data_IF_902258170321
#
_entry.id   IF_902258170321
#
_cell.length_a   1.000
_cell.length_b   1.000
_cell.length_c   1.000
_cell.angle_alpha   90.00
_cell.angle_beta   90.00
_cell.angle_gamma   90.00
#
_symmetry.space_group_name_H-M   'P 1'
#
loop_
_entity.id
_entity.type
_entity.pdbx_description
1 polymer ?
#
# COMPACT_ATOMS: atom_id res chain seq x y z
N UNK A 1 -6.16 -1.10 10.99
CA UNK A 1 -6.57 -1.37 9.83
C UNK A 1 -6.74 -2.80 9.96
N UNK A 2 -7.37 -3.53 9.64
CA UNK A 2 -8.32 -4.95 9.78
C UNK A 2 -7.17 -5.72 8.49
N UNK A 3 -6.40 -6.78 8.48
CA UNK A 3 -5.50 -7.47 7.36
C UNK A 3 -6.19 -8.17 6.64
N UNK A 4 -7.39 -8.74 7.38
CA UNK A 4 -7.71 -9.91 6.01
C UNK A 4 -9.14 -8.82 5.39
N UNK A 5 -9.53 -8.36 5.92
CA UNK A 5 -10.34 -7.07 4.92
C UNK A 5 -10.30 -6.29 4.04
N UNK A 6 -8.72 -6.00 4.40
CA UNK A 6 -7.49 -4.99 3.53
C UNK A 6 -7.19 -5.83 2.25
N UNK A 7 -6.95 -7.71 2.77
CA UNK A 7 -6.68 -8.36 1.60
C UNK A 7 -7.75 -8.73 0.75
N UNK A 8 -8.73 -9.01 1.28
CA UNK A 8 -9.91 -9.40 0.44
C UNK A 8 -10.23 -8.01 -0.40
N UNK A 9 -10.27 -7.07 0.03
CA UNK A 9 -10.38 -5.68 -1.29
C UNK A 9 -9.72 -5.44 -1.78
N UNK A 10 -8.33 -5.48 -1.29
CA UNK A 10 -7.20 -5.22 -2.47
C UNK A 10 -7.07 -6.38 -3.58
N UNK A 11 -7.70 -7.93 -2.98
CA UNK A 11 -7.31 -8.62 -4.08
C UNK A 11 -8.38 -9.27 -4.78
N UNK A 12 -9.37 -7.83 -4.56
CA UNK A 12 -10.86 -8.40 -5.51
C UNK A 12 -10.39 -8.26 -7.16
N UNK A 13 -11.91 -8.99 -7.92
CA UNK A 13 -11.10 -9.28 -9.11
C UNK A 13 -11.06 -7.96 -9.56
N UNK A 14 -11.29 -6.62 -9.20
CA UNK A 14 -11.45 -5.47 -9.85
C UNK A 14 -10.06 -4.83 -9.42
N UNK A 15 -9.50 -5.30 -9.01
CA UNK A 15 -8.13 -4.80 -7.72
C UNK A 15 -8.34 -3.97 -7.52
N UNK A 16 -7.89 -3.14 -6.41
CA UNK A 16 -8.18 -2.08 -5.32
C UNK A 16 -7.02 -1.34 -4.71
N UNK A 17 -6.95 -0.16 -4.53
CA UNK A 17 -5.84 0.34 -3.90
C UNK A 17 -6.14 1.02 -2.16
N UNK A 18 -5.14 1.38 -1.29
CA UNK A 18 -4.87 1.69 -0.32
C UNK A 18 -3.83 2.76 0.33
N UNK A 19 -4.04 3.89 0.11
CA UNK A 19 -3.18 5.40 0.99
C UNK A 19 -3.67 5.19 2.45
N UNK A 20 -2.28 4.78 2.88
CA UNK A 20 -1.57 5.12 4.14
C UNK A 20 -0.79 6.29 4.24
N UNK A 21 -1.20 7.27 5.37
CA UNK A 21 -0.35 8.25 6.23
C UNK A 21 -0.11 8.03 7.47
N UNK A 22 1.39 8.81 7.86
CA UNK A 22 1.69 8.51 9.71
C UNK A 22 2.70 10.14 9.33
N UNK A 23 1.45 11.14 10.62
CA UNK A 23 1.49 12.48 10.41
C UNK A 23 2.12 12.75 11.75
N UNK A 24 2.78 13.08 12.32
CA UNK A 24 3.19 13.85 13.89
C UNK A 24 4.11 15.00 13.21
N UNK A 25 3.25 16.32 13.04
CA UNK A 25 4.09 17.67 12.69
C UNK A 25 4.81 17.95 13.84
N UNK A 26 4.68 17.69 15.19
CA UNK A 26 4.98 17.99 16.41
C UNK A 26 6.62 17.37 16.89
N UNK A 27 6.67 15.95 15.49
CA UNK A 27 7.76 15.35 15.72
C UNK A 27 8.96 15.79 14.08
N UNK A 28 8.11 16.79 13.34
CA UNK A 28 8.75 17.16 12.23
C UNK A 28 8.30 15.24 11.68
N UNK A 29 7.36 14.34 11.17
CA UNK A 29 7.16 13.34 10.85
C UNK A 29 6.04 13.26 9.94
N UNK A 30 6.28 13.66 8.58
CA UNK A 30 5.19 13.47 7.65
C UNK A 30 5.38 11.84 6.55
N UNK A 31 4.88 10.38 6.52
CA UNK A 31 5.10 9.29 5.36
C UNK A 31 4.04 9.18 4.78
N UNK A 32 4.39 9.24 3.28
CA UNK A 32 2.81 8.38 2.76
C UNK A 32 3.51 6.87 2.50
N UNK A 33 2.24 6.26 2.22
CA UNK A 33 2.57 4.48 1.74
C UNK A 33 1.50 4.57 0.55
N UNK A 34 1.83 4.20 -0.57
CA UNK A 34 0.05 3.89 -1.24
C UNK A 34 0.54 2.27 -2.09
N UNK A 35 -0.70 1.55 -2.07
CA UNK A 35 -0.45 0.20 -2.67
C UNK A 35 -1.39 0.33 -3.55
N UNK A 36 -1.46 -0.19 -4.75
CA UNK A 36 -2.42 -0.40 -5.77
C UNK A 36 -2.32 -2.14 -6.05
N UNK A 37 -3.57 -2.22 -6.33
CA UNK A 37 -3.40 -4.21 -6.81
C UNK A 37 -4.11 -3.81 -8.13
N UNK A 38 -3.66 -4.45 -9.30
CA UNK A 38 -3.74 -4.27 -10.47
C UNK A 38 -4.20 -5.56 -11.34
N UNK A 39 -4.85 -6.33 -12.46
CA UNK A 39 -4.44 -7.04 -13.56
C UNK A 39 -3.55 -6.34 -14.39
N UNK A 40 -2.61 -7.56 -15.16
CA UNK A 40 -1.90 -7.20 -15.86
C UNK A 40 -2.70 -7.60 -17.37
N UNK A 41 -2.60 -7.54 -18.73
CA UNK A 41 -3.33 -7.80 -19.94
C UNK A 41 -3.04 -8.89 -19.61
N UNK A 42 -2.15 -9.86 -19.04
CA UNK A 42 -1.84 -11.71 -19.12
C UNK A 42 -3.08 -12.06 -18.04
N UNK A 43 -3.55 -11.20 -17.16
CA UNK A 43 -4.47 -11.70 -16.00
C UNK A 43 -3.86 -12.04 -14.71
N UNK A 44 -2.46 -11.55 -14.70
CA UNK A 44 -1.77 -12.09 -13.74
C UNK A 44 -1.76 -10.50 -12.65
N UNK A 45 -1.38 -10.94 -11.40
CA UNK A 45 -1.69 -9.72 -9.86
C UNK A 45 -0.46 -9.19 -9.81
N UNK A 46 -0.72 -7.67 -10.20
CA UNK A 46 0.49 -6.67 -10.13
C UNK A 46 0.28 -6.25 -8.78
N UNK A 47 1.10 -6.13 -8.04
CA UNK A 47 1.12 -5.44 -6.65
C UNK A 47 2.33 -4.00 -7.16
N UNK A 48 2.16 -2.89 -6.71
CA UNK A 48 2.71 -1.27 -6.88
C UNK A 48 2.04 -0.84 -5.86
N UNK A 49 3.65 -0.73 -5.35
CA UNK A 49 3.06 0.40 -4.04
C UNK A 49 4.57 1.91 -4.28
N UNK A 50 4.30 2.70 -3.37
CA UNK A 50 5.43 3.72 -3.06
C UNK A 50 5.34 4.09 -2.04
N UNK A 51 6.57 4.79 -1.48
CA UNK A 51 6.54 5.43 -0.32
C UNK A 51 7.43 6.38 0.08
N UNK A 52 7.38 6.94 0.69
CA UNK A 52 8.16 9.12 0.92
C UNK A 52 7.71 9.03 2.25
N UNK A 53 8.60 10.48 2.15
CA UNK A 53 7.95 11.89 2.71
C UNK A 53 6.66 12.51 1.94
N UNK A 54 5.89 13.07 2.81
CA UNK A 54 5.41 13.58 2.28
C UNK A 54 5.47 14.87 1.68
N UNK A 55 5.30 15.26 0.52
CA UNK A 55 5.65 16.60 -0.36
C UNK A 55 7.31 16.48 -1.00
N UNK A 56 7.33 14.90 -0.94
CA UNK A 56 8.41 14.87 -1.56
C UNK A 56 8.10 13.21 -3.08
N UNK A 57 8.94 13.20 -3.86
CA UNK A 57 8.76 11.86 -4.60
C UNK A 57 8.82 10.54 -4.63
N UNK A 58 9.31 10.38 -3.40
CA UNK A 58 9.43 9.15 -2.67
C UNK A 58 10.32 8.37 -3.35
N UNK A 59 9.81 6.71 -3.23
CA UNK A 59 10.30 5.81 -4.32
C UNK A 59 8.85 5.06 -4.09
N UNK A 60 9.58 3.92 -5.25
CA UNK A 60 8.21 3.15 -5.53
C UNK A 60 8.72 1.15 -6.06
N UNK A 61 8.10 0.79 -5.94
CA UNK A 61 8.11 -0.78 -6.16
C UNK A 61 6.83 -1.76 -6.86
N UNK A 62 7.43 -2.36 -7.51
CA UNK A 62 6.25 -3.29 -8.30
C UNK A 62 6.48 -4.92 -7.73
N UNK A 63 6.04 -5.90 -7.70
CA UNK A 63 5.58 -7.55 -8.30
C UNK A 63 4.51 -7.70 -8.85
N UNK A 64 5.18 -8.78 -9.82
CA UNK A 64 3.85 -9.67 -10.39
C UNK A 64 3.50 -11.35 -9.85
N UNK A 65 3.00 -11.41 -9.79
CA UNK A 65 2.19 -13.02 -9.31
C UNK A 65 1.32 -13.64 -10.22
N UNK A 66 1.44 -15.03 -10.75
CA UNK A 66 0.31 -15.63 -11.40
C UNK A 66 -1.06 -15.37 -11.11
N UNK A 67 -1.77 -15.41 -10.08
CA UNK A 67 -3.13 -15.36 -9.42
C UNK A 67 -3.13 -14.78 -7.95
N UNK A 68 -3.96 -14.39 -7.08
CA UNK A 68 -4.44 -13.83 -6.09
C UNK A 68 -4.04 -14.43 -4.53
N UNK A 69 -3.91 -16.02 -4.99
CA UNK A 69 -3.26 -16.94 -3.84
C UNK A 69 -1.83 -16.40 -4.05
N UNK A 70 -0.84 -16.70 -4.70
CA UNK A 70 0.42 -16.13 -4.69
C UNK A 70 0.42 -15.11 -4.31
N UNK A 71 -0.50 -13.82 -4.14
CA UNK A 71 0.21 -12.75 -4.09
C UNK A 71 -0.35 -12.10 -2.82
N UNK A 72 -0.88 -13.08 -1.91
CA UNK A 72 -2.08 -12.95 -0.72
C UNK A 72 -0.40 -12.49 0.11
N UNK A 73 0.52 -13.89 -0.01
CA UNK A 73 1.31 -13.60 1.50
C UNK A 73 2.38 -12.66 1.21
N UNK A 74 2.90 -11.85 0.05
CA UNK A 74 3.58 -11.05 -0.45
C UNK A 74 2.79 -9.26 0.31
N UNK A 75 1.44 -9.41 -0.41
CA UNK A 75 1.05 -8.16 0.23
C UNK A 75 0.58 -8.27 1.64
N UNK A 76 0.08 -9.50 2.43
CA UNK A 76 0.30 -9.33 3.91
C UNK A 76 1.35 -8.96 4.95
N UNK A 77 2.59 -9.53 3.92
CA UNK A 77 3.85 -9.24 4.77
C UNK A 77 3.71 -7.83 4.76
N UNK A 78 3.41 -6.84 3.34
CA UNK A 78 3.57 -5.75 3.39
C UNK A 78 2.75 -4.85 4.16
N UNK A 79 1.59 -5.20 4.42
CA UNK A 79 0.87 -4.66 5.33
C UNK A 79 1.14 -4.94 6.93
N UNK A 80 1.23 -6.15 7.28
CA UNK A 80 2.23 -5.84 8.48
C UNK A 80 3.06 -5.33 8.96
N UNK A 81 4.17 -5.04 7.88
CA UNK A 81 5.05 -4.19 8.26
C UNK A 81 4.46 -3.16 7.98
N UNK A 82 3.53 -2.25 7.85
CA UNK A 82 2.95 -1.27 8.13
C UNK A 82 2.25 -0.94 9.21
N UNK A 83 1.42 -2.06 9.45
CA UNK A 83 1.28 -1.83 11.35
C UNK A 83 2.05 -1.61 11.96
N UNK A 84 3.44 -2.33 11.89
CA UNK A 84 4.50 -2.78 13.03
C UNK A 84 4.90 -1.28 12.87
N UNK A 85 4.49 -0.19 11.90
CA UNK A 85 5.37 0.87 11.70
C UNK A 85 5.49 2.08 13.09
N UNK A 86 4.47 1.82 13.89
CA UNK A 86 4.65 2.43 15.43
C UNK A 86 6.04 2.28 16.20
N UNK A 87 6.63 1.15 16.07
CA UNK A 87 7.46 0.46 16.34
C UNK A 87 9.15 0.80 16.19
N UNK A 88 9.30 1.94 14.72
CA UNK A 88 9.88 2.65 14.46
C UNK A 88 10.17 3.98 13.76
N UNK A 89 8.79 4.49 14.34
CA UNK A 89 8.65 6.37 14.04
C UNK A 89 7.67 6.69 14.80
N UNK A 90 6.95 5.81 15.70
CA UNK A 90 6.59 6.04 16.96
C UNK A 90 5.00 6.58 16.56
N UNK A 91 4.61 6.65 15.29
CA UNK A 91 3.37 7.15 14.83
C UNK A 91 3.14 6.15 13.72
N UNK A 92 1.28 5.43 14.14
CA UNK A 92 0.67 4.78 13.46
C UNK A 92 0.52 5.19 11.85
N UNK A 93 0.32 4.30 10.62
CA UNK A 93 -0.43 4.60 9.88
C UNK A 93 -1.63 4.64 9.35
N UNK A 94 -2.97 5.70 9.44
CA UNK A 94 -3.94 5.74 9.14
C UNK A 94 -4.67 5.59 7.70
N UNK A 95 -5.43 5.13 7.54
CA UNK A 95 -6.14 4.80 6.19
C UNK A 95 -6.33 6.39 5.70
N UNK A 96 -6.26 6.84 4.56
CA UNK A 96 -6.78 7.90 3.83
C UNK A 96 -7.80 8.04 2.45
N UNK A 97 -8.34 8.54 1.95
CA UNK A 97 -9.07 8.07 0.68
C UNK A 97 -8.24 8.28 -0.22
N UNK A 98 -8.27 7.55 -0.99
CA UNK A 98 -7.38 7.10 -1.67
C UNK A 98 -7.68 8.42 -3.16
N UNK A 99 -7.48 9.86 -2.92
CA UNK A 99 -8.02 10.64 -4.30
C UNK A 99 -7.61 9.90 -5.59
N UNK A 100 -8.57 9.97 -6.31
CA UNK A 100 -8.94 9.29 -7.25
C UNK A 100 -7.82 8.93 -8.35
N UNK A 101 -7.14 7.81 -8.59
CA UNK A 101 -6.43 7.58 -9.55
C UNK A 101 -5.89 8.07 -10.53
N UNK A 102 -4.74 8.80 -9.68
CA UNK A 102 -3.30 9.48 -10.56
C UNK A 102 -2.54 8.67 -11.57
N UNK A 103 -2.67 8.04 -12.74
CA UNK A 103 -2.00 7.27 -13.60
C UNK A 103 -0.44 8.03 -13.13
N UNK A 104 0.17 6.19 -12.69
CA UNK A 104 2.00 7.14 -12.55
C UNK A 104 3.10 6.53 -13.70
N UNK A 105 2.79 7.50 -14.75
CA UNK A 105 4.11 7.37 -15.57
C UNK A 105 5.17 8.09 -14.91
#
# INVERSE_FOLDING_TARGET
MDIERTLDRLLAPEGGSLALEARAPERGLARSWRMVVDRDLFGRICLVWSWGRIGTRGQGKSLSFADPQAARGPLRALLQRRLRAPQRIAVAYRSVEAGQHLHWI
#
